data_IF_612538324033
#
_entry.id   IF_612538324033
#
_cell.length_a   1.000
_cell.length_b   1.000
_cell.length_c   1.000
_cell.angle_alpha   90.00
_cell.angle_beta   90.00
_cell.angle_gamma   90.00
#
_symmetry.space_group_name_H-M   'P 1'
#
loop_
_entity.id
_entity.type
_entity.pdbx_description
1 polymer ?
#
# COMPACT_ATOMS: atom_id res chain seq x y z
N UNK A 1 -11.51 1.17 -20.37
CA UNK A 1 -12.58 0.39 -19.43
C UNK A 1 -13.26 1.24 -18.30
N UNK A 2 -14.60 0.91 -17.88
CA UNK A 2 -15.10 1.86 -16.80
C UNK A 2 -14.35 1.92 -15.74
N UNK A 3 -13.20 0.93 -15.43
CA UNK A 3 -12.67 1.45 -14.39
C UNK A 3 -11.34 2.70 -13.92
N UNK A 4 -11.32 3.49 -15.73
CA UNK A 4 -10.75 4.47 -15.57
C UNK A 4 -11.22 5.35 -16.33
N UNK A 5 -12.90 5.61 -15.91
CA UNK A 5 -13.75 6.53 -16.53
C UNK A 5 -13.98 7.97 -15.76
N UNK A 6 -12.88 7.67 -14.39
CA UNK A 6 -12.68 8.63 -13.59
C UNK A 6 -11.43 10.13 -14.16
N UNK A 7 -11.72 10.53 -13.99
CA UNK A 7 -10.40 12.10 -14.64
C UNK A 7 -8.85 11.66 -13.83
N UNK A 8 -8.46 10.54 -13.36
CA UNK A 8 -6.95 10.19 -13.12
C UNK A 8 -6.60 9.30 -13.45
N UNK A 9 -5.49 8.93 -13.49
CA UNK A 9 -4.95 8.06 -14.49
C UNK A 9 -4.06 6.83 -13.46
N UNK A 10 -5.07 6.82 -12.17
CA UNK A 10 -4.17 6.21 -10.86
C UNK A 10 -5.63 5.49 -10.12
N UNK A 11 -5.43 4.43 -9.00
CA UNK A 11 -6.57 4.09 -8.19
C UNK A 11 -5.52 3.50 -7.07
N UNK A 12 -5.84 4.15 -5.90
CA UNK A 12 -5.10 4.05 -4.51
C UNK A 12 -5.84 2.87 -3.79
N UNK A 13 -5.20 2.44 -2.65
CA UNK A 13 -5.49 1.30 -1.86
C UNK A 13 -6.54 -0.03 -2.14
N UNK A 14 -7.55 -0.32 -1.28
CA UNK A 14 -8.00 -1.66 -1.90
C UNK A 14 -8.40 -1.77 -3.55
N UNK A 15 -9.00 -0.77 -3.92
CA UNK A 15 -9.50 -0.87 -5.30
C UNK A 15 -8.19 -1.39 -6.07
N UNK A 16 -6.93 -0.52 -6.19
CA UNK A 16 -5.83 -0.71 -6.69
C UNK A 16 -4.99 -1.97 -6.55
N UNK A 17 -5.56 -2.88 -4.71
CA UNK A 17 -5.11 -3.81 -5.05
C UNK A 17 -6.29 -4.78 -5.64
N UNK A 18 -7.47 -4.58 -5.74
CA UNK A 18 -8.47 -5.20 -6.18
C UNK A 18 -8.04 -5.56 -8.28
N UNK A 19 -7.92 -4.33 -9.09
CA UNK A 19 -7.75 -4.23 -9.84
C UNK A 19 -6.43 -4.82 -10.21
N UNK A 20 -5.50 -4.73 -9.71
CA UNK A 20 -4.11 -5.06 -9.95
C UNK A 20 -4.26 -6.87 -9.58
N UNK A 21 -5.10 -7.30 -9.15
CA UNK A 21 -5.35 -9.05 -8.75
C UNK A 21 -5.84 -9.41 -10.16
N UNK A 22 -7.07 -8.40 -10.29
CA UNK A 22 -8.09 -8.94 -11.81
C UNK A 22 -7.40 -8.68 -13.02
N UNK A 23 -5.60 -8.11 -13.08
CA UNK A 23 -5.40 -7.56 -14.04
C UNK A 23 -4.89 -9.01 -14.98
N UNK A 24 -5.12 -9.07 -16.22
CA UNK A 24 -5.29 -11.06 -16.83
C UNK A 24 -3.96 -10.57 -18.02
N UNK A 25 -3.54 -9.14 -17.98
CA UNK A 25 -2.51 -9.53 -18.95
C UNK A 25 -1.10 -9.88 -18.97
N UNK A 26 -0.50 -10.39 -19.62
CA UNK A 26 0.95 -10.93 -20.34
C UNK A 26 2.12 -9.39 -19.74
N UNK A 27 1.11 -8.46 -19.94
CA UNK A 27 1.98 -7.35 -20.19
C UNK A 27 2.30 -6.10 -18.95
N UNK A 28 2.41 -6.85 -17.89
CA UNK A 28 2.73 -6.04 -16.04
C UNK A 28 1.66 -5.33 -15.96
N UNK A 29 1.76 -5.77 -14.36
CA UNK A 29 1.18 -5.01 -13.58
C UNK A 29 1.25 -3.72 -12.89
N UNK A 30 1.09 -3.03 -12.99
CA UNK A 30 1.18 -1.61 -12.93
C UNK A 30 0.76 -1.14 -11.91
N UNK A 31 0.86 -2.04 -10.63
CA UNK A 31 0.74 -1.55 -9.13
C UNK A 31 2.21 -1.34 -8.48
N UNK A 32 2.17 -0.24 -7.46
CA UNK A 32 3.22 0.07 -6.95
C UNK A 32 3.18 -0.21 -5.31
N UNK A 33 3.66 -0.63 -4.36
CA UNK A 33 3.09 -0.28 -3.14
C UNK A 33 4.25 0.60 -2.12
N UNK A 34 4.33 1.47 -1.74
CA UNK A 34 5.56 2.30 -0.87
C UNK A 34 5.52 3.80 -1.34
N UNK A 35 5.02 4.28 -2.37
CA UNK A 35 5.27 5.18 -3.43
C UNK A 35 7.07 6.36 -2.77
N UNK A 36 6.39 6.26 -1.65
CA UNK A 36 7.11 7.28 -0.49
C UNK A 36 8.84 7.08 -0.94
N UNK A 37 9.17 5.74 -0.74
CA UNK A 37 10.10 5.17 -0.78
C UNK A 37 10.78 5.68 -2.49
N UNK A 38 10.50 6.01 -3.06
CA UNK A 38 10.44 5.78 -4.71
C UNK A 38 10.85 7.65 -5.41
N UNK A 39 10.77 8.29 -4.61
CA UNK A 39 10.59 10.22 -5.21
C UNK A 39 11.45 10.19 -5.38
N UNK A 40 13.51 9.48 -5.67
CA UNK A 40 14.21 10.11 -6.08
C UNK A 40 14.32 9.25 -7.64
N UNK A 41 13.39 8.00 -7.97
CA UNK A 41 13.45 7.19 -8.90
C UNK A 41 12.53 8.18 -10.51
N UNK A 42 13.05 9.12 -10.94
CA UNK A 42 12.94 9.73 -12.02
C UNK A 42 13.23 8.94 -13.19
N UNK A 43 13.88 7.58 -13.16
CA UNK A 43 14.19 7.34 -14.60
C UNK A 43 12.64 6.21 -14.96
N UNK A 44 12.79 5.90 -16.49
CA UNK A 44 11.85 6.00 -17.30
C UNK A 44 11.36 4.03 -17.01
N UNK A 45 10.03 3.97 -17.09
CA UNK A 45 9.93 2.50 -16.56
C UNK A 45 10.24 1.66 -18.50
N UNK A 46 11.39 0.73 -18.23
CA UNK A 46 11.47 0.09 -19.69
C UNK A 46 9.89 -0.48 -20.23
N UNK A 47 9.02 -0.40 -19.49
CA UNK A 47 7.83 -1.14 -20.28
C UNK A 47 6.78 -0.02 -19.61
N UNK A 48 5.98 -0.20 -20.84
CA UNK A 48 4.97 0.94 -20.53
C UNK A 48 3.59 1.03 -19.45
N UNK A 49 3.21 1.75 -18.32
CA UNK A 49 2.32 1.20 -17.59
C UNK A 49 0.97 1.10 -18.31
N UNK A 50 0.41 -0.02 -17.77
CA UNK A 50 -1.02 -0.46 -18.73
C UNK A 50 -1.80 -1.06 -17.23
N UNK A 51 -3.37 -1.24 -17.55
CA UNK A 51 -3.93 -2.08 -17.21
C UNK A 51 -5.14 -2.34 -18.32
N UNK A 52 -4.52 -4.08 -18.57
CA UNK A 52 -5.51 -4.46 -19.15
C UNK A 52 -6.13 -5.81 -18.85
N UNK A 53 -7.57 -5.82 -19.59
CA UNK A 53 -8.44 -7.00 -18.46
C UNK A 53 -8.65 -7.80 -19.77
N UNK A 54 -8.26 -7.84 -21.08
CA UNK A 54 -8.30 -8.47 -22.18
C UNK A 54 -6.88 -8.49 -23.07
N UNK A 55 -6.88 -9.38 -23.17
CA UNK A 55 -5.03 -9.69 -23.99
C UNK A 55 -4.45 -9.21 -24.66
N UNK A 56 -4.82 -7.78 -24.63
CA UNK A 56 -4.57 -7.16 -26.22
C UNK A 56 -3.02 -6.37 -26.05
N UNK A 57 -2.33 -6.58 -27.34
CA UNK A 57 -1.15 -6.06 -27.44
C UNK A 57 -0.71 -4.73 -27.81
N UNK A 58 -2.17 -3.60 -27.94
CA UNK A 58 -2.18 -2.46 -28.35
C UNK A 58 -1.59 -1.50 -26.86
N UNK A 59 -1.12 -0.32 -26.71
CA UNK A 59 -1.12 0.57 -25.88
C UNK A 59 -2.05 1.36 -25.46
N UNK A 60 -2.59 0.85 -23.91
CA UNK A 60 -3.70 1.51 -23.81
C UNK A 60 -3.25 3.18 -24.44
N UNK A 61 -3.98 3.78 -24.98
CA UNK A 61 -4.12 5.23 -24.84
C UNK A 61 -4.65 6.01 -24.33
N UNK A 62 -4.24 6.03 -22.63
CA UNK A 62 -4.97 6.98 -21.56
C UNK A 62 -5.42 8.68 -22.20
N UNK A 63 -6.72 8.97 -21.63
CA UNK A 63 -7.45 9.41 -22.17
C UNK A 63 -8.39 10.09 -20.86
N UNK A 64 -8.43 11.44 -20.68
CA UNK A 64 -8.87 11.68 -19.59
C UNK A 64 -8.19 14.11 -19.34
N UNK A 65 -8.69 14.34 -17.99
CA UNK A 65 -8.86 15.25 -17.89
C UNK A 65 -6.90 15.48 -17.67
N UNK A 66 -6.61 14.73 -16.44
CA UNK A 66 -5.14 14.98 -16.04
C UNK A 66 -4.16 13.98 -17.23
N UNK A 67 -4.06 12.96 -17.93
CA UNK A 67 -3.48 12.59 -18.75
C UNK A 67 -2.89 13.31 -19.65
N UNK A 68 -4.21 13.94 -20.50
CA UNK A 68 -3.98 15.20 -20.86
C UNK A 68 -2.93 16.14 -20.55
N UNK A 69 -2.34 16.41 -19.64
CA UNK A 69 -1.29 16.94 -19.23
C UNK A 69 0.21 16.83 -19.03
N UNK A 70 -0.09 15.56 -19.29
CA UNK A 70 1.27 15.18 -18.60
C UNK A 70 1.95 14.35 -19.87
N UNK A 71 3.09 14.41 -19.91
CA UNK A 71 3.83 13.40 -21.24
C UNK A 71 4.21 12.24 -20.60
N UNK A 72 4.89 11.37 -21.21
CA UNK A 72 5.03 10.14 -21.42
C UNK A 72 5.63 9.67 -20.47
N UNK A 73 6.15 10.54 -19.63
CA UNK A 73 7.10 9.90 -18.27
C UNK A 73 6.44 10.70 -16.94
N UNK A 74 5.08 10.88 -17.21
CA UNK A 74 4.34 11.41 -16.08
C UNK A 74 4.46 13.01 -15.54
N UNK A 75 4.83 13.60 -16.18
CA UNK A 75 5.66 14.70 -15.85
C UNK A 75 4.75 16.09 -16.57
N UNK A 76 4.25 16.99 -15.76
CA UNK A 76 3.34 18.17 -16.26
C UNK A 76 3.80 18.59 -17.52
N UNK A 77 3.31 18.96 -18.21
CA UNK A 77 3.72 19.80 -19.41
C UNK A 77 3.96 21.11 -19.11
N UNK A 78 3.49 21.72 -18.08
CA UNK A 78 3.44 23.36 -17.61
C UNK A 78 4.83 23.49 -17.06
N UNK A 79 5.41 22.24 -16.75
CA UNK A 79 7.10 22.01 -15.64
C UNK A 79 8.00 22.64 -17.10
N UNK A 80 7.47 22.87 -18.52
CA UNK A 80 8.53 22.77 -19.22
C UNK A 80 7.93 24.32 -19.80
N UNK A 81 7.02 25.04 -19.48
CA UNK A 81 6.46 26.49 -20.20
C UNK A 81 7.55 27.56 -19.02
N UNK A 82 7.39 28.68 -19.83
CA UNK A 82 8.24 30.10 -19.16
C UNK A 82 9.00 30.11 -18.19
N UNK A 83 8.42 30.91 -16.71
CA UNK A 83 9.15 31.04 -15.65
C UNK A 83 8.99 29.76 -15.11
N UNK A 84 8.03 29.11 -15.15
CA UNK A 84 7.93 27.91 -14.19
C UNK A 84 8.78 26.41 -14.46
N UNK A 85 9.41 26.14 -15.22
CA UNK A 85 10.82 25.67 -15.94
C UNK A 85 11.51 25.69 -15.11
N UNK A 86 12.06 27.28 -14.54
CA UNK A 86 13.27 27.32 -13.39
C UNK A 86 12.73 26.67 -12.62
N UNK A 87 11.42 26.90 -11.71
CA UNK A 87 10.86 26.36 -10.47
C UNK A 87 10.74 24.60 -10.26
N UNK A 88 10.27 24.16 -11.52
CA UNK A 88 9.75 22.61 -11.17
C UNK A 88 10.72 21.79 -11.93
N UNK A 89 11.63 22.16 -12.86
CA UNK A 89 12.76 21.61 -13.39
C UNK A 89 13.78 21.22 -13.06
N UNK A 90 14.47 21.14 -11.68
CA UNK A 90 15.11 21.24 -11.14
C UNK A 90 16.36 20.24 -11.09
N UNK A 91 15.87 19.34 -11.28
CA UNK A 91 17.08 18.32 -11.59
C UNK A 91 17.33 17.90 -13.02
N UNK A 92 18.53 17.25 -13.27
CA UNK A 92 19.18 17.27 -14.83
C UNK A 92 17.95 16.22 -15.71
N UNK A 93 17.73 15.05 -15.09
CA UNK A 93 16.84 14.23 -15.93
C UNK A 93 15.68 14.70 -16.09
N UNK A 94 14.78 15.54 -15.32
CA UNK A 94 13.49 16.13 -15.88
C UNK A 94 13.73 17.06 -16.86
N UNK A 95 14.68 18.12 -16.90
CA UNK A 95 15.15 18.87 -17.85
C UNK A 95 15.53 18.61 -19.23
N UNK A 96 15.94 16.84 -19.42
CA UNK A 96 15.91 16.16 -20.39
C UNK A 96 14.81 15.99 -21.20
N UNK A 97 13.80 15.50 -19.95
CA UNK A 97 12.29 14.81 -20.58
C UNK A 97 11.72 16.15 -21.70
N UNK A 98 10.86 15.15 -22.78
CA UNK A 98 10.10 15.59 -23.55
C UNK A 98 9.17 16.20 -23.00
N UNK A 99 8.67 17.54 -23.60
CA UNK A 99 7.43 18.33 -23.22
C UNK A 99 6.36 18.02 -23.81
N UNK A 100 5.68 17.18 -24.53
CA UNK A 100 5.53 16.28 -25.55
C UNK A 100 3.98 15.99 -24.89
N UNK A 101 2.77 15.82 -25.06
CA UNK A 101 1.71 15.22 -25.06
C UNK A 101 1.79 13.53 -24.66
N UNK A 102 1.40 13.00 -23.72
CA UNK A 102 1.25 11.43 -23.47
C UNK A 102 0.31 10.61 -24.62
N UNK A 103 1.65 9.76 -24.95
CA UNK A 103 1.52 9.19 -26.62
C UNK A 103 1.36 7.94 -26.16
N UNK A 104 2.53 7.33 -25.12
CA UNK A 104 2.59 6.28 -24.69
C UNK A 104 3.08 5.97 -23.43
N UNK A 105 2.91 5.83 -21.63
CA UNK A 105 2.94 5.74 -20.82
C UNK A 105 4.11 5.07 -20.15
N UNK A 106 5.55 5.68 -19.86
CA UNK A 106 6.55 5.37 -19.17
C UNK A 106 6.69 5.90 -18.09
N UNK A 107 5.79 6.29 -17.16
CA UNK A 107 5.99 7.25 -16.05
C UNK A 107 7.16 6.27 -15.26
N UNK A 108 7.79 7.59 -14.30
CA UNK A 108 8.66 7.27 -13.41
C UNK A 108 8.32 6.92 -12.44
N UNK A 109 8.74 6.39 -11.74
CA UNK A 109 8.48 6.03 -10.30
C UNK A 109 7.60 7.28 -9.12
N UNK A 110 8.60 8.20 -9.35
CA UNK A 110 8.42 9.52 -8.67
C UNK A 110 7.09 9.94 -9.24
N UNK A 111 7.10 10.02 -10.46
CA UNK A 111 5.52 10.26 -10.77
C UNK A 111 4.18 9.75 -10.57
N UNK A 112 4.63 8.69 -10.02
CA UNK A 112 3.09 7.72 -9.54
C UNK A 112 3.34 8.47 -8.12
N UNK A 113 3.75 9.16 -7.15
CA UNK A 113 3.70 9.64 -5.96
C UNK A 113 3.09 10.90 -6.46
N UNK A 114 2.96 11.36 -7.46
CA UNK A 114 2.44 12.27 -8.03
C UNK A 114 0.72 12.07 -7.94
N UNK A 115 0.60 11.26 -9.50
CA UNK A 115 -0.93 10.96 -9.32
C UNK A 115 -1.57 10.35 -7.89
N UNK A 116 -0.51 9.29 -7.27
CA UNK A 116 -1.45 9.33 -5.55
C UNK A 116 -1.73 10.34 -5.07
N UNK A 117 -1.02 11.25 -5.00
CA UNK A 117 -1.46 12.70 -4.12
C UNK A 117 -2.87 13.60 -5.02
N UNK A 118 -2.38 13.62 -6.40
CA UNK A 118 -3.83 13.92 -7.22
C UNK A 118 -5.34 13.33 -6.80
N UNK A 119 -4.95 11.86 -7.11
CA UNK A 119 -6.29 11.09 -7.10
C UNK A 119 -6.49 11.70 -5.28
N UNK A 120 -5.95 11.18 -4.64
CA UNK A 120 -6.25 11.52 -2.96
C UNK A 120 -7.11 12.89 -2.78
N UNK A 121 -6.62 13.88 -3.07
CA UNK A 121 -7.28 15.35 -3.31
C UNK A 121 -7.89 15.36 -4.03
N UNK A 122 -8.60 14.60 -5.02
CA UNK A 122 -9.91 14.13 -5.83
C UNK A 122 -10.62 13.78 -5.09
N UNK A 123 -10.37 12.68 -4.55
CA UNK A 123 -11.34 11.79 -3.61
C UNK A 123 -12.08 12.49 -2.29
N UNK A 124 -10.59 13.52 -2.33
CA UNK A 124 -10.95 14.25 -0.64
C UNK A 124 -11.88 15.94 -1.32
N UNK A 125 -12.24 15.86 -2.48
CA UNK A 125 -12.48 17.36 -2.81
C UNK A 125 -14.13 17.07 -3.06
N UNK A 126 -14.36 15.27 -3.40
CA UNK A 126 -15.65 14.65 -3.68
C UNK A 126 -16.28 14.72 -2.54
N UNK A 127 -15.67 13.56 -1.65
CA UNK A 127 -16.14 13.40 -0.77
C UNK A 127 -15.94 15.10 0.76
N UNK A 128 -16.00 16.12 0.53
CA UNK A 128 -15.88 17.35 1.18
C UNK A 128 -17.03 18.05 0.42
N UNK A 129 -17.44 18.20 -0.82
CA UNK A 129 -18.55 18.71 -1.28
C UNK A 129 -19.93 17.27 -1.29
N UNK A 130 -19.67 16.24 -0.95
CA UNK A 130 -20.78 15.35 -1.29
C UNK A 130 -22.20 16.41 -0.54
N UNK A 131 -23.53 16.18 -1.07
CA UNK A 131 -24.32 16.86 -0.10
C UNK A 131 -24.70 15.96 1.44
N UNK A 132 -24.39 15.05 1.60
CA UNK A 132 -23.97 14.44 2.88
C UNK A 132 -23.39 14.74 4.19
N UNK A 133 -22.26 15.05 3.19
CA UNK A 133 -21.07 15.88 4.59
C UNK A 133 -21.30 17.36 4.27
N UNK A 134 -22.03 18.38 3.72
CA UNK A 134 -22.78 19.36 3.41
C UNK A 134 -23.61 19.60 4.43
N UNK A 135 -24.82 18.97 4.33
CA UNK A 135 -25.85 18.75 4.80
C UNK A 135 -25.78 18.79 6.46
N UNK A 136 -24.38 18.10 6.84
CA UNK A 136 -24.08 18.09 8.72
C UNK A 136 -23.25 19.20 8.95
N UNK A 137 -23.30 20.13 8.21
CA UNK A 137 -22.22 21.81 8.85
C UNK A 137 -23.02 22.92 7.98
N UNK A 138 -23.08 24.18 8.48
CA UNK A 138 -23.74 25.48 8.68
C UNK A 138 -23.15 25.74 6.93
N UNK A 139 -24.13 26.37 6.36
CA UNK A 139 -24.25 26.66 4.83
C UNK A 139 -24.06 25.45 3.75
N UNK A 140 -24.96 24.44 4.20
CA UNK A 140 -25.00 22.82 3.12
C UNK A 140 -24.99 23.45 1.53
N UNK A 141 -25.65 24.62 1.59
CA UNK A 141 -26.07 25.02 0.23
C UNK A 141 -24.86 25.56 -0.68
N UNK A 142 -23.83 25.60 0.32
CA UNK A 142 -22.34 26.06 -0.37
C UNK A 142 -21.55 24.96 -0.41
N UNK A 143 -20.46 25.44 -1.87
CA UNK A 143 -19.38 24.81 -1.89
C UNK A 143 -18.10 24.88 -1.11
N UNK A 144 -17.67 23.48 -0.74
CA UNK A 144 -16.19 23.63 -0.12
C UNK A 144 -15.00 24.01 -0.79
N UNK A 145 -14.13 25.17 -0.73
CA UNK A 145 -13.02 25.14 -1.03
C UNK A 145 -11.74 25.08 -0.18
N UNK A 146 -10.59 23.97 -0.98
CA UNK A 146 -9.57 23.83 -0.01
C UNK A 146 -8.73 24.99 0.24
N UNK A 147 -8.61 25.38 1.46
CA UNK A 147 -7.41 26.93 1.65
C UNK A 147 -6.04 26.31 2.00
N UNK A 148 -5.45 25.14 2.26
CA UNK A 148 -4.69 24.29 3.19
C UNK A 148 -4.78 23.20 3.17
N UNK A 149 -3.64 22.02 2.57
CA UNK A 149 -3.60 20.90 2.48
C UNK A 149 -2.11 20.48 3.43
N UNK A 150 -2.64 19.76 4.67
CA UNK A 150 -1.60 19.42 5.72
C UNK A 150 -1.02 17.77 5.22
N UNK A 151 0.20 17.42 5.16
CA UNK A 151 0.86 16.42 4.62
C UNK A 151 1.70 16.00 5.95
N UNK A 152 1.25 14.85 6.36
CA UNK A 152 2.84 14.72 7.53
C UNK A 152 3.82 13.93 6.62
N UNK A 153 4.93 14.50 7.33
CA UNK A 153 6.29 13.54 6.52
C UNK A 153 6.70 12.26 7.96
N UNK A 154 7.66 11.48 7.48
CA UNK A 154 8.28 10.52 8.32
C UNK A 154 9.48 11.58 9.05
N UNK A 155 9.70 11.34 10.87
CA UNK A 155 9.87 11.62 11.74
C UNK A 155 11.00 12.07 11.26
N UNK A 156 11.71 10.91 10.99
CA UNK A 156 13.47 11.19 10.37
C UNK A 156 13.76 11.52 8.77
N UNK A 157 12.61 12.12 8.26
CA UNK A 157 12.74 12.21 6.49
C UNK A 157 13.98 13.63 6.26
N UNK A 158 15.00 13.53 6.19
CA UNK A 158 15.81 14.76 5.44
C UNK A 158 15.47 15.64 4.82
N UNK A 159 15.77 16.88 5.10
CA UNK A 159 15.03 18.43 4.91
C UNK A 159 15.18 18.33 3.04
N UNK A 160 16.03 17.90 2.05
CA UNK A 160 16.15 17.30 1.03
C UNK A 160 14.72 16.67 0.24
N UNK A 161 14.82 15.23 1.05
CA UNK A 161 13.60 14.58 0.71
C UNK A 161 11.93 15.45 1.11
N UNK A 162 11.62 15.97 1.96
CA UNK A 162 10.58 16.78 2.56
C UNK A 162 10.66 17.84 1.15
N UNK A 163 11.85 18.40 0.63
CA UNK A 163 12.05 19.54 -0.20
C UNK A 163 10.75 18.79 -1.81
N UNK A 164 11.90 17.53 -2.38
CA UNK A 164 11.44 16.66 -3.29
C UNK A 164 9.76 16.05 -3.05
N UNK A 165 9.23 15.94 -1.77
CA UNK A 165 7.96 15.50 -1.43
C UNK A 165 6.82 16.66 -1.75
N UNK A 166 6.78 17.69 -1.25
CA UNK A 166 6.80 18.92 -0.85
C UNK A 166 6.28 19.58 -2.56
N UNK A 167 7.63 19.48 -3.33
CA UNK A 167 7.56 19.29 -5.14
C UNK A 167 6.23 18.60 -5.80
N UNK A 168 6.49 17.33 -5.47
CA UNK A 168 5.66 16.58 -5.93
C UNK A 168 4.10 16.53 -5.57
N UNK A 169 4.07 16.85 -4.53
CA UNK A 169 2.31 17.35 -3.23
C UNK A 169 2.21 18.27 -4.14
N UNK A 170 2.65 19.35 -4.68
CA UNK A 170 2.49 20.73 -5.41
C UNK A 170 2.30 20.80 -6.42
N UNK A 171 2.58 19.76 -7.67
CA UNK A 171 2.94 19.20 -9.10
C UNK A 171 1.20 18.84 -9.01
N UNK A 172 1.21 17.80 -7.90
CA UNK A 172 -0.22 17.02 -7.98
C UNK A 172 -1.61 18.05 -8.08
N UNK A 173 -1.43 18.87 -6.69
CA UNK A 173 -2.32 19.66 -6.63
C UNK A 173 -2.55 20.82 -7.89
N UNK A 174 -1.72 21.03 -8.29
CA UNK A 174 -1.68 21.96 -9.66
C UNK A 174 -1.90 21.18 -10.94
N UNK A 175 -1.82 20.26 -11.05
CA UNK A 175 -2.19 19.11 -11.95
C UNK A 175 -3.78 19.09 -12.04
N UNK A 176 -4.40 18.54 -10.55
CA UNK A 176 -6.14 18.14 -10.14
C UNK A 176 -6.49 19.75 -10.51
N UNK A 177 -5.76 21.27 -10.17
CA UNK A 177 -6.66 22.67 -10.28
C UNK A 177 -7.01 22.71 -11.92
N UNK A 178 -5.56 22.91 -12.58
CA UNK A 178 -5.63 22.70 -13.68
C UNK A 178 -6.95 21.69 -14.78
N UNK A 179 -6.50 20.61 -14.52
CA UNK A 179 -7.42 19.67 -15.16
C UNK A 179 -9.08 19.94 -14.46
N UNK A 180 -9.36 20.64 -13.50
CA UNK A 180 -10.99 21.01 -13.21
C UNK A 180 -11.04 22.50 -13.65
N UNK A 181 -10.34 22.96 -14.64
CA UNK A 181 -10.31 24.38 -15.11
C UNK A 181 -10.43 25.27 -14.37
N UNK A 182 -9.55 25.05 -12.91
CA UNK A 182 -9.98 26.04 -11.67
C UNK A 182 -8.02 27.22 -11.53
N UNK A 183 -7.37 26.44 -12.40
CA UNK A 183 -6.11 27.11 -12.24
C UNK A 183 -5.86 27.78 -14.16
N UNK A 184 -6.65 28.70 -14.66
CA UNK A 184 -6.65 28.88 -15.88
C UNK A 184 -5.57 29.34 -16.26
N UNK A 185 -4.04 29.87 -15.99
CA UNK A 185 -3.24 30.95 -16.21
C UNK A 185 -2.97 32.34 -16.05
N UNK A 186 -2.56 32.80 -16.88
CA UNK A 186 -1.95 34.48 -16.52
C UNK A 186 -3.08 35.69 -16.29
N UNK A 187 -4.06 35.62 -16.35
CA UNK A 187 -5.62 36.40 -16.31
C UNK A 187 -6.37 36.80 -14.82
N UNK A 188 -6.85 35.68 -14.31
CA UNK A 188 -7.33 35.71 -12.85
C UNK A 188 -8.60 36.18 -13.38
N UNK A 189 -9.47 36.13 -14.15
CA UNK A 189 -10.38 36.78 -14.32
C UNK A 189 -11.40 35.59 -14.89
N UNK A 190 -11.27 34.49 -14.98
CA UNK A 190 -12.26 32.74 -15.28
C UNK A 190 -13.32 32.85 -13.81
N UNK A 191 -14.44 33.15 -14.10
CA UNK A 191 -15.81 32.33 -13.15
C UNK A 191 -15.32 31.67 -12.32
N UNK A 192 -14.44 30.24 -12.67
CA UNK A 192 -14.03 28.95 -12.42
C UNK A 192 -12.71 29.18 -11.46
N UNK A 193 -11.79 30.18 -11.58
CA UNK A 193 -10.73 30.31 -10.53
C UNK A 193 -10.97 30.01 -9.64
N UNK A 194 -10.22 29.21 -9.15
CA UNK A 194 -10.18 29.10 -7.32
C UNK A 194 -8.63 29.14 -6.83
N UNK A 195 -8.44 29.82 -6.26
CA UNK A 195 -6.76 30.04 -5.27
C UNK A 195 -6.31 28.47 -5.01
N UNK A 196 -5.42 28.28 -5.60
CA UNK A 196 -4.27 27.04 -4.98
C UNK A 196 -4.05 26.81 -3.86
N UNK A 197 -4.40 25.91 -2.78
CA UNK A 197 -4.76 25.48 -1.30
C UNK A 197 -2.60 25.60 -1.02
N UNK A 198 -3.15 26.34 0.05
CA UNK A 198 -1.72 26.59 0.65
C UNK A 198 -1.28 24.59 1.28
N UNK A 199 -0.08 24.16 0.53
CA UNK A 199 0.42 22.50 0.99
C UNK A 199 1.65 23.16 1.99
N UNK A 200 1.49 22.54 3.05
CA UNK A 200 1.88 22.15 4.38
C UNK A 200 2.94 20.80 4.54
N UNK A 201 4.13 20.54 4.97
CA UNK A 201 4.92 19.44 4.84
C UNK A 201 5.48 19.79 6.02
N UNK A 202 5.69 20.59 7.14
CA UNK A 202 6.19 21.00 8.21
C UNK A 202 6.39 19.69 9.58
N UNK A 203 4.72 19.16 9.32
CA UNK A 203 4.28 18.31 10.25
C UNK A 203 5.08 16.83 10.04
N UNK A 204 5.82 16.38 10.98
CA UNK A 204 6.36 14.69 11.39
C UNK A 204 4.96 13.69 11.85
N UNK A 205 5.08 12.72 11.11
CA UNK A 205 3.88 11.54 11.67
C UNK A 205 4.04 11.20 13.18
N UNK A 206 4.82 11.03 13.70
CA UNK A 206 4.93 10.71 15.27
C UNK A 206 4.61 12.25 16.28
N UNK A 207 4.77 13.32 15.53
CA UNK A 207 4.03 14.75 16.37
C UNK A 207 2.80 14.76 16.36
N UNK A 208 2.46 14.58 14.97
CA UNK A 208 1.13 14.11 14.88
C UNK A 208 0.10 13.07 15.73
N UNK A 209 0.52 12.23 15.78
CA UNK A 209 0.25 10.67 16.96
C UNK A 209 0.12 11.52 18.17
N UNK A 210 1.34 11.69 18.71
CA UNK A 210 1.15 12.56 20.26
C UNK A 210 0.20 13.70 20.21
N UNK A 211 -0.03 14.60 19.13
CA UNK A 211 -1.33 15.59 19.00
C UNK A 211 -2.66 14.93 19.16
N UNK A 212 -2.84 13.49 18.73
CA UNK A 212 -3.82 13.15 18.85
C UNK A 212 -4.43 12.15 20.41
N UNK A 213 -3.24 11.55 20.38
CA UNK A 213 -3.16 11.02 22.21
C UNK A 213 -3.36 11.76 23.02
N UNK A 214 -2.72 13.21 22.83
CA UNK A 214 -3.04 14.32 24.49
C UNK A 214 -4.45 14.53 23.90
N UNK A 215 -4.96 14.75 22.65
CA UNK A 215 -5.92 15.42 22.59
C UNK A 215 -7.34 14.62 23.12
N UNK A 216 -6.92 13.16 23.10
CA UNK A 216 -8.07 12.13 23.54
C UNK A 216 -7.79 12.10 25.25
N UNK A 217 -6.59 11.87 25.75
CA UNK A 217 -6.40 12.03 26.66
C UNK A 217 -7.02 13.50 27.60
N UNK A 218 -6.76 14.66 27.05
CA UNK A 218 -7.29 15.59 27.86
C UNK A 218 -8.62 15.93 27.68
N UNK A 219 -9.00 16.24 26.22
CA UNK A 219 -10.21 16.95 25.79
C UNK A 219 -11.44 15.35 25.85
N UNK A 220 -11.47 14.01 25.65
CA UNK A 220 -12.16 13.22 25.77
C UNK A 220 -12.12 12.78 27.57
N UNK A 221 -11.08 12.35 27.77
CA UNK A 221 -11.15 11.28 29.10
C UNK A 221 -11.07 12.60 30.14
N UNK A 222 -10.28 13.42 30.63
CA UNK A 222 -10.22 14.57 31.21
C UNK A 222 -10.95 15.65 30.66
N UNK A 223 -12.34 15.56 30.36
CA UNK A 223 -12.94 16.86 30.11
C UNK A 223 -12.40 18.29 29.99
N UNK A 224 -11.10 18.28 28.83
CA UNK A 224 -10.60 19.59 28.80
C UNK A 224 -10.03 20.08 30.02
N UNK A 225 -9.81 19.27 31.45
CA UNK A 225 -8.51 19.50 32.27
C UNK A 225 -7.29 19.04 32.11
N UNK A 226 -6.25 19.90 31.26
CA UNK A 226 -4.52 19.84 31.23
C UNK A 226 -4.13 19.75 32.17
N UNK A 227 -4.45 20.45 33.68
CA UNK A 227 -4.16 20.49 34.76
C UNK A 227 -3.86 19.50 35.42
N UNK A 228 -5.27 19.02 35.42
CA UNK A 228 -5.20 17.56 36.22
C UNK A 228 -4.87 16.17 35.50
N UNK A 229 -4.32 16.02 33.76
CA UNK A 229 -4.14 15.12 33.30
C UNK A 229 -2.62 14.89 33.39
N UNK A 230 -1.95 16.39 33.63
CA UNK A 230 -0.19 16.61 33.69
C UNK A 230 0.17 16.20 35.24
N UNK A 231 -0.67 16.41 36.41
CA UNK A 231 -0.84 16.54 37.24
C UNK A 231 -0.47 14.60 37.73
N UNK A 232 -1.43 13.24 37.05
CA UNK A 232 -1.73 12.36 36.93
C UNK A 232 -0.60 11.76 36.53
N UNK A 233 -0.32 11.75 35.35
CA UNK A 233 0.59 11.23 34.90
C UNK A 233 1.62 11.75 34.19
N UNK A 234 2.22 12.93 34.89
CA UNK A 234 3.19 14.23 34.40
C UNK A 234 4.34 13.83 35.52
N UNK A 235 5.55 14.31 35.38
CA UNK A 235 6.51 15.12 36.42
C UNK A 235 7.18 16.26 36.13
N UNK A 236 7.23 16.87 36.91
CA UNK A 236 8.05 18.24 36.83
C UNK A 236 9.33 18.09 36.55
N UNK A 237 9.60 18.45 35.10
CA UNK A 237 10.99 18.81 34.73
C UNK A 237 11.27 20.13 34.27
N UNK A 238 12.79 20.50 34.14
CA UNK A 238 13.55 21.71 33.99
C UNK A 238 13.18 21.96 32.54
N UNK A 239 12.66 23.18 32.05
CA UNK A 239 12.53 23.52 30.94
C UNK A 239 13.73 24.17 30.31
N UNK A 240 14.34 24.67 28.84
CA UNK A 240 15.73 25.08 28.02
C UNK A 240 15.90 26.34 28.94
N UNK A 241 14.89 26.90 29.38
CA UNK A 241 15.01 28.23 30.81
C UNK A 241 15.13 28.09 31.68
N UNK A 242 15.15 27.06 32.43
CA UNK A 242 15.87 26.17 33.98
C UNK A 242 14.71 26.23 34.75
N UNK A 243 13.00 27.00 34.28
CA UNK A 243 12.15 26.85 34.86
C UNK A 243 11.69 25.38 35.20
N UNK A 244 10.59 24.67 35.95
CA UNK A 244 10.46 23.64 36.59
C UNK A 244 8.62 23.98 36.18
N UNK A 245 8.51 23.19 35.02
CA UNK A 245 7.14 22.40 34.35
C UNK A 245 6.47 21.41 34.46
N UNK A 246 5.44 21.55 35.16
CA UNK A 246 4.48 19.90 34.80
C UNK A 246 4.66 19.87 33.42
N UNK A 247 4.86 18.20 32.98
CA UNK A 247 5.47 17.83 31.72
C UNK A 247 4.89 15.98 31.80
N UNK A 248 4.63 15.93 30.60
CA UNK A 248 4.22 14.11 30.22
C UNK A 248 5.47 13.89 29.06
N UNK A 249 6.11 12.91 29.21
CA UNK A 249 7.10 12.59 28.04
C UNK A 249 6.23 10.76 27.34
N UNK A 250 6.47 11.32 26.53
CA UNK A 250 5.58 10.14 25.29
C UNK A 250 6.70 9.91 24.54
N UNK A 251 7.11 8.59 24.30
CA UNK A 251 7.61 7.64 23.37
C UNK A 251 6.58 6.98 22.57
N UNK A 252 6.92 7.10 21.15
CA UNK A 252 6.16 6.73 20.10
C UNK A 252 7.00 5.77 19.03
N UNK A 253 6.44 4.44 18.23
CA UNK A 253 7.38 3.38 17.61
C UNK A 253 6.20 3.63 16.42
N UNK A 254 6.24 3.92 15.30
CA UNK A 254 5.31 3.99 14.29
C UNK A 254 5.64 3.17 13.09
N UNK A 255 5.58 2.33 13.00
CA UNK A 255 5.29 1.10 11.93
C UNK A 255 4.88 1.08 10.88
N UNK A 256 5.29 1.68 9.58
CA UNK A 256 4.29 1.92 8.78
C UNK A 256 4.62 0.58 7.73
N UNK A 257 4.31 0.37 6.60
CA UNK A 257 3.98 -0.11 5.14
C UNK A 257 5.91 0.31 4.71
N UNK A 258 6.36 1.37 5.00
CA UNK A 258 7.74 1.69 4.32
C UNK A 258 8.74 1.80 5.53
N UNK A 259 8.23 2.31 6.24
CA UNK A 259 9.25 3.17 7.05
C UNK A 259 8.77 2.41 8.81
N UNK A 260 9.76 2.46 9.79
CA UNK A 260 9.48 2.91 11.24
C UNK A 260 10.48 3.76 12.27
N UNK A 261 9.32 5.09 12.50
CA UNK A 261 9.70 6.08 12.95
C UNK A 261 9.52 5.99 14.17
N UNK A 262 10.84 6.38 14.77
CA UNK A 262 11.15 6.70 16.52
C UNK A 262 10.77 7.79 16.72
N UNK A 263 10.32 8.20 17.62
CA UNK A 263 10.12 9.89 18.71
C UNK A 263 10.29 9.63 20.30
N UNK A 264 10.71 10.34 20.86
CA UNK A 264 10.67 11.16 22.12
C UNK A 264 10.58 12.56 22.59
N UNK A 265 9.24 12.73 22.96
CA UNK A 265 8.70 14.23 23.16
C UNK A 265 8.56 14.58 24.49
N UNK A 266 8.99 15.42 25.06
CA UNK A 266 8.80 15.85 26.67
C UNK A 266 7.39 16.98 26.05
N UNK A 267 6.35 17.33 26.38
CA UNK A 267 5.05 17.97 26.59
C UNK A 267 4.96 18.60 27.63
N UNK A 268 5.58 20.07 27.45
CA UNK A 268 5.42 20.86 28.88
C UNK A 268 4.00 21.39 28.91
N UNK A 269 3.28 21.82 30.27
CA UNK A 269 2.13 22.67 30.57
C UNK A 269 2.98 23.86 30.62
N UNK A 270 2.75 24.90 30.12
CA UNK A 270 3.11 25.81 29.99
C UNK A 270 2.41 27.57 30.06
N UNK A 271 0.95 27.38 30.12
CA UNK A 271 -0.26 28.28 30.85
C UNK A 271 -0.15 28.55 32.02
N UNK A 272 -0.64 29.66 32.36
CA UNK A 272 -0.82 30.15 33.83
C UNK A 272 -2.39 29.57 34.02
N UNK A 273 -2.57 29.30 35.28
CA UNK A 273 -4.25 29.19 35.42
C UNK A 273 -5.11 30.46 34.92
N UNK A 274 -5.05 30.87 34.27
CA UNK A 274 -6.13 32.17 33.71
C UNK A 274 -6.08 31.96 32.32
N UNK A 275 -5.38 31.61 31.26
CA UNK A 275 -5.30 30.91 30.44
C UNK A 275 -5.57 29.51 29.50
N UNK A 276 -6.26 29.70 28.49
CA UNK A 276 -6.63 28.50 27.70
C UNK A 276 -5.24 27.61 28.07
N UNK A 277 -5.32 26.56 28.11
CA UNK A 277 -4.09 25.31 28.69
C UNK A 277 -3.07 25.26 27.23
N UNK A 278 -2.02 25.81 27.36
CA UNK A 278 -0.67 25.66 26.22
C UNK A 278 -0.04 24.59 26.13
N UNK A 279 0.37 23.19 25.53
CA UNK A 279 1.19 22.50 25.64
C UNK A 279 2.13 22.78 24.32
N UNK A 280 4.10 22.98 25.27
CA UNK A 280 4.75 23.09 24.38
C UNK A 280 5.44 21.69 24.40
N UNK A 281 5.56 20.96 23.14
CA UNK A 281 6.49 19.91 22.70
C UNK A 281 8.17 20.44 22.58
N UNK A 282 8.94 19.45 23.24
CA UNK A 282 10.25 19.71 23.37
C UNK A 282 10.92 18.42 23.03
N UNK A 283 11.24 17.81 21.65
CA UNK A 283 11.75 16.96 20.87
C UNK A 283 13.33 16.45 21.54
N UNK A 284 12.96 15.26 22.03
CA UNK A 284 14.54 14.36 22.83
C UNK A 284 15.32 13.94 21.85
N UNK A 285 14.39 12.96 21.27
CA UNK A 285 14.78 12.12 20.66
C UNK A 285 13.87 11.90 19.00
N UNK A 286 14.58 11.91 18.30
CA UNK A 286 14.20 11.17 16.98
C UNK A 286 15.26 10.58 16.15
N UNK A 287 14.01 9.18 15.37
CA UNK A 287 14.98 8.01 14.39
C UNK A 287 14.37 7.27 13.43
N UNK A 288 14.61 6.89 12.39
CA UNK A 288 13.93 6.57 11.50
C UNK A 288 14.34 5.44 10.66
N UNK A 289 13.79 4.17 10.28
CA UNK A 289 14.49 3.28 9.99
C UNK A 289 13.46 3.00 8.40
N UNK A 290 14.48 2.66 7.20
CA UNK A 290 13.36 2.06 6.01
C UNK A 290 13.04 0.61 6.34
N UNK A 291 13.04 0.23 7.69
CA UNK A 291 12.60 -1.30 7.95
C UNK A 291 11.09 -1.34 8.40
N UNK A 292 10.15 -1.87 7.80
CA UNK A 292 8.53 -1.86 7.73
C UNK A 292 7.56 -2.84 7.42
N UNK A 293 6.69 -2.85 7.54
CA UNK A 293 5.28 -4.15 7.42
C UNK A 293 5.98 -5.00 6.00
N UNK A 294 6.72 -4.12 4.59
CA UNK A 294 6.73 -4.41 3.20
C UNK A 294 8.36 -5.19 3.43
N UNK A 295 8.91 -5.14 4.01
CA UNK A 295 10.16 -5.92 5.06
C UNK A 295 9.88 -6.55 5.60
N UNK A 296 8.62 -7.19 6.93
CA UNK A 296 8.10 -7.91 7.53
C UNK A 296 7.69 -9.17 6.35
N UNK A 297 6.55 -8.79 5.58
CA UNK A 297 5.89 -9.59 4.82
C UNK A 297 7.12 -10.15 3.60
N UNK A 298 8.42 -9.25 3.08
CA UNK A 298 9.05 -9.93 2.29
C UNK A 298 10.20 -11.15 3.18
N UNK A 299 10.09 -10.82 4.83
CA UNK A 299 10.66 -11.79 5.37
C UNK A 299 9.82 -13.44 5.65
N UNK A 300 8.48 -12.57 5.83
CA UNK A 300 7.71 -14.17 5.96
C UNK A 300 8.12 -15.23 4.83
N UNK A 301 7.87 -14.34 3.51
CA UNK A 301 7.97 -14.96 2.08
C UNK A 301 8.95 -15.96 2.03
N UNK A 302 10.21 -14.93 2.99
CA UNK A 302 11.45 -15.37 2.70
C UNK A 302 11.93 -17.03 3.50
N UNK A 303 11.29 -16.84 4.96
CA UNK A 303 11.65 -18.07 5.37
C UNK A 303 10.09 -18.88 5.91
N UNK A 304 8.76 -18.85 5.11
CA UNK A 304 7.72 -19.62 5.27
C UNK A 304 7.09 -19.99 4.09
N UNK A 305 7.31 -19.30 2.59
CA UNK A 305 6.41 -19.68 1.93
C UNK A 305 7.85 -20.09 0.63
N UNK A 306 8.66 -19.19 0.73
CA UNK A 306 9.21 -20.09 -0.23
C UNK A 306 10.07 -21.58 0.20
N UNK A 307 10.58 -21.60 1.33
CA UNK A 307 10.70 -23.35 1.88
C UNK A 307 9.55 -23.96 1.85
N UNK A 308 8.42 -23.75 2.13
CA UNK A 308 7.35 -24.29 1.91
C UNK A 308 7.30 -24.95 0.28
N UNK A 309 7.14 -24.09 -0.73
CA UNK A 309 7.89 -24.30 -2.04
C UNK A 309 8.52 -25.17 -2.26
N UNK A 310 9.88 -24.61 -2.07
CA UNK A 310 11.45 -25.75 -2.30
C UNK A 310 10.57 -27.38 -1.59
N UNK A 311 10.40 -27.48 -0.69
CA UNK A 311 10.17 -28.80 0.08
C UNK A 311 9.05 -29.19 -0.88
N UNK A 312 8.10 -29.03 -1.26
CA UNK A 312 6.71 -29.31 -2.42
C UNK A 312 7.01 -30.00 -3.46
N UNK A 313 8.27 -28.75 -4.39
CA UNK A 313 9.04 -29.31 -5.02
C UNK A 313 9.88 -30.49 -4.89
N UNK A 314 10.71 -30.49 -4.19
CA UNK A 314 11.53 -31.66 -3.74
C UNK A 314 10.87 -32.77 -3.64
N UNK A 315 9.48 -33.10 -3.13
CA UNK A 315 8.63 -34.10 -2.51
C UNK A 315 8.24 -34.90 -4.29
N UNK A 316 7.94 -33.76 -4.95
CA UNK A 316 7.94 -34.66 -6.07
C UNK A 316 9.33 -35.02 -6.88
N UNK A 317 9.99 -34.63 -6.85
CA UNK A 317 11.64 -35.08 -7.27
C UNK A 317 12.04 -33.91 -8.24
N UNK A 318 11.83 -32.58 -8.23
CA UNK A 318 11.87 -32.02 -8.81
C UNK A 318 13.42 -30.56 -8.44
N UNK A 319 14.37 -30.14 -8.98
CA UNK A 319 15.49 -29.41 -8.77
C UNK A 319 14.77 -28.02 -8.13
N UNK A 320 14.18 -28.05 -6.66
CA UNK A 320 14.14 -27.09 -5.53
C UNK A 320 14.60 -25.99 -6.34
N UNK A 321 15.66 -25.91 -6.28
CA UNK A 321 16.27 -24.89 -6.63
C UNK A 321 16.12 -23.90 -8.29
N UNK A 322 15.49 -24.50 -9.22
CA UNK A 322 15.59 -23.94 -10.31
C UNK A 322 14.08 -23.57 -10.16
N UNK A 323 13.27 -24.52 -9.60
CA UNK A 323 11.77 -24.08 -9.25
C UNK A 323 11.56 -22.66 -8.34
N UNK A 324 12.65 -22.34 -7.35
CA UNK A 324 12.63 -21.21 -6.37
C UNK A 324 13.41 -19.80 -7.70
N UNK A 325 14.18 -20.42 -8.24
CA UNK A 325 14.33 -19.36 -8.88
C UNK A 325 13.72 -18.76 -10.24
N UNK A 326 13.10 -19.43 -10.65
CA UNK A 326 11.92 -19.41 -11.58
C UNK A 326 10.83 -18.31 -11.02
N UNK A 327 10.79 -19.18 -9.94
CA UNK A 327 9.21 -17.73 -9.03
C UNK A 327 9.79 -16.74 -8.34
N UNK A 328 11.23 -16.95 -7.83
CA UNK A 328 11.40 -15.78 -7.13
C UNK A 328 12.52 -14.65 -7.50
N UNK A 329 13.27 -15.67 -8.51
CA UNK A 329 14.63 -15.21 -9.21
C UNK A 329 14.52 -13.89 -9.33
N UNK A 330 15.77 -13.28 -9.10
CA UNK A 330 15.79 -11.57 -9.58
C UNK A 330 15.90 -11.65 -11.35
N UNK A 331 14.97 -10.17 -11.80
CA UNK A 331 15.04 -9.78 -12.91
C UNK A 331 16.33 -10.36 -13.74
N UNK A 332 16.52 -11.11 -14.57
CA UNK A 332 17.83 -11.59 -15.33
C UNK A 332 17.38 -10.53 -16.71
N UNK A 333 18.62 -10.14 -17.50
CA UNK A 333 18.25 -10.12 -18.79
C UNK A 333 18.01 -11.05 -19.98
N UNK A 334 17.77 -12.12 -19.44
CA UNK A 334 17.64 -13.84 -19.86
C UNK A 334 16.38 -13.96 -19.80
N UNK A 335 15.43 -12.86 -18.97
CA UNK A 335 13.71 -13.48 -18.66
C UNK A 335 13.26 -12.08 -19.86
N UNK A 336 12.37 -12.87 -20.53
CA UNK A 336 11.31 -12.32 -21.56
C UNK A 336 10.55 -11.11 -20.54
N UNK A 337 9.56 -9.93 -21.83
CA UNK A 337 8.85 -9.09 -20.63
C UNK A 337 7.76 -10.01 -20.10
N UNK A 338 6.89 -10.94 -20.77
CA UNK A 338 5.92 -11.52 -20.24
C UNK A 338 6.55 -12.38 -18.92
N UNK A 339 7.48 -12.88 -18.95
CA UNK A 339 7.86 -13.76 -17.77
C UNK A 339 8.15 -12.99 -16.64
N UNK A 340 9.05 -11.66 -16.78
CA UNK A 340 8.99 -10.90 -15.60
C UNK A 340 7.43 -10.83 -14.90
N UNK A 341 6.23 -10.14 -15.66
CA UNK A 341 5.24 -10.10 -15.49
C UNK A 341 4.61 -10.73 -14.58
N UNK A 342 4.66 -12.06 -15.60
CA UNK A 342 3.80 -13.29 -14.80
C UNK A 342 4.47 -13.85 -13.33
N UNK A 343 5.92 -13.42 -13.70
CA UNK A 343 6.49 -13.73 -12.09
C UNK A 343 6.17 -12.78 -11.11
N UNK A 344 5.65 -11.53 -11.26
CA UNK A 344 5.51 -10.13 -10.50
C UNK A 344 3.83 -11.24 -10.33
N UNK A 345 2.81 -11.03 -10.87
CA UNK A 345 1.78 -11.81 -10.80
C UNK A 345 1.65 -13.47 -9.81
N UNK A 346 2.69 -13.58 -9.80
CA UNK A 346 2.74 -14.92 -8.84
C UNK A 346 3.18 -14.51 -7.44
N UNK A 347 4.32 -13.41 -7.36
CA UNK A 347 4.54 -12.83 -6.00
C UNK A 347 3.49 -12.15 -5.24
N UNK A 348 2.43 -11.28 -6.43
CA UNK A 348 1.48 -10.43 -6.02
C UNK A 348 0.05 -11.12 -5.63
N UNK A 349 -0.21 -12.33 -5.99
CA UNK A 349 -1.52 -13.38 -5.93
C UNK A 349 -1.09 -14.25 -5.58
N UNK A 350 -0.22 -14.93 -5.18
CA UNK A 350 0.40 -15.91 -4.42
C UNK A 350 1.21 -15.73 -3.10
N UNK A 351 2.18 -15.16 -3.43
CA UNK A 351 3.44 -15.49 -2.09
C UNK A 351 3.31 -14.09 -1.31
N UNK A 352 2.19 -12.85 -1.87
CA UNK A 352 2.09 -11.81 -0.82
C UNK A 352 0.57 -12.13 0.06
N UNK A 353 -0.29 -12.72 -0.50
CA UNK A 353 -1.32 -13.29 0.61
C UNK A 353 -1.60 -14.17 1.22
N UNK A 354 -0.49 -15.29 0.58
CA UNK A 354 -0.12 -16.00 1.69
C UNK A 354 0.61 -15.45 2.83
N UNK A 355 1.69 -14.69 3.07
CA UNK A 355 2.30 -14.13 3.78
C UNK A 355 1.81 -13.16 4.85
N UNK A 356 0.78 -12.29 4.08
CA UNK A 356 -0.27 -11.58 4.96
C UNK A 356 -1.10 -12.10 5.54
N UNK A 357 -1.99 -13.56 5.31
CA UNK A 357 -2.08 -14.55 5.76
C UNK A 357 -1.56 -15.09 7.11
N UNK A 358 -0.53 -14.94 7.24
CA UNK A 358 0.06 -15.59 7.82
C UNK A 358 0.57 -14.61 9.14
N UNK A 359 0.70 -13.41 8.74
CA UNK A 359 0.60 -12.50 9.64
C UNK A 359 -0.31 -12.28 10.34
N UNK A 360 -1.44 -12.10 9.84
CA UNK A 360 -2.64 -12.12 10.47
C UNK A 360 -3.35 -13.02 11.51
N UNK A 361 -2.92 -14.52 10.77
CA UNK A 361 -2.94 -15.34 12.22
C UNK A 361 -2.45 -15.20 13.56
N UNK A 362 -0.69 -14.66 12.94
CA UNK A 362 0.34 -14.62 14.46
C UNK A 362 0.00 -13.03 14.87
N UNK A 363 -1.18 -12.19 14.57
CA UNK A 363 -1.68 -11.10 15.35
C UNK A 363 -2.98 -11.65 16.03
N UNK A 364 -3.37 -12.49 15.98
CA UNK A 364 -4.85 -12.84 16.49
C UNK A 364 -4.29 -14.16 17.19
N UNK A 365 -3.01 -14.60 17.50
CA UNK A 365 -2.31 -15.73 18.44
C UNK A 365 -2.41 -15.31 19.81
N UNK A 366 -2.33 -15.90 21.24
CA UNK A 366 -1.82 -15.37 22.25
C UNK A 366 -0.62 -15.45 22.20
N UNK A 367 0.20 -14.14 23.18
CA UNK A 367 1.40 -14.51 22.87
C UNK A 367 2.64 -15.12 23.47
N UNK A 368 1.41 -16.34 24.62
CA UNK A 368 2.17 -17.30 25.24
C UNK A 368 2.03 -18.39 24.48
N UNK A 369 1.14 -18.36 22.88
CA UNK A 369 1.03 -19.84 22.26
C UNK A 369 1.90 -20.30 21.69
N UNK A 370 2.30 -21.60 21.75
CA UNK A 370 3.13 -22.22 21.62
C UNK A 370 2.93 -23.27 20.90
N UNK A 371 2.12 -23.30 20.15
CA UNK A 371 1.42 -23.62 19.15
C UNK A 371 2.20 -24.08 17.44
N UNK A 372 2.30 -24.92 17.20
CA UNK A 372 2.42 -24.85 15.77
C UNK A 372 1.00 -24.80 14.57
N UNK A 373 0.84 -24.22 13.77
CA UNK A 373 -0.04 -24.33 12.75
C UNK A 373 0.37 -24.95 11.28
N UNK A 374 -0.12 -25.98 10.99
CA UNK A 374 0.01 -25.65 9.90
C UNK A 374 -0.98 -25.77 8.55
N UNK A 375 -1.14 -25.50 7.42
CA UNK A 375 -2.29 -25.23 6.57
C UNK A 375 -1.65 -25.38 5.58
N UNK A 376 -2.90 -25.40 4.12
CA UNK A 376 -2.11 -25.43 2.77
C UNK A 376 -2.23 -23.68 2.20
N UNK A 377 -1.94 -23.34 1.44
CA UNK A 377 -2.04 -21.91 0.60
C UNK A 377 -3.22 -22.14 0.14
N UNK A 378 -3.84 -22.82 -0.12
CA UNK A 378 -5.83 -22.67 -0.42
C UNK A 378 -6.38 -22.40 0.43
N UNK A 379 -5.96 -22.36 2.18
CA UNK A 379 -6.84 -21.93 3.28
C UNK A 379 -6.88 -20.69 3.38
N UNK A 380 -5.41 -19.90 2.43
CA UNK A 380 -5.66 -18.30 2.39
C UNK A 380 -6.42 -17.59 1.64
N UNK A 381 -7.48 -18.53 0.35
CA UNK A 381 -8.26 -18.09 -0.93
C UNK A 381 -9.83 -18.28 -0.46
N UNK A 382 -10.37 -17.93 -1.12
CA UNK A 382 -12.03 -17.65 -1.29
C UNK A 382 -12.20 -19.44 -1.89
N UNK A 383 -12.80 -20.10 -1.64
CA UNK A 383 -12.96 -21.47 -1.84
C UNK A 383 -13.92 -21.39 -3.44
N UNK A 384 -13.61 -22.37 -4.80
CA UNK A 384 -13.71 -21.65 -5.93
C UNK A 384 -15.59 -21.82 -5.67
N UNK A 385 -16.45 -20.95 -6.26
CA UNK A 385 -18.01 -21.04 -6.33
C UNK A 385 -18.06 -22.46 -6.93
N UNK A 386 -18.79 -23.30 -6.22
CA UNK A 386 -19.60 -24.73 -6.99
C UNK A 386 -20.48 -24.12 -7.83
N UNK A 387 -20.35 -23.94 -9.26
CA UNK A 387 -21.39 -24.10 -10.23
C UNK A 387 -22.14 -25.48 -10.03
N UNK A 388 -23.34 -24.94 -9.28
CA UNK A 388 -24.69 -26.06 -8.96
C UNK A 388 -24.74 -26.40 -10.57
N UNK A 389 -24.45 -27.28 -10.91
CA UNK A 389 -24.80 -28.13 -12.42
C UNK A 389 -26.72 -28.11 -12.28
N UNK A 390 -27.48 -27.71 -13.06
CA UNK A 390 -29.12 -27.70 -12.73
C UNK A 390 -29.45 -29.20 -12.46
N UNK A 391 -30.50 -29.49 -11.33
CA UNK A 391 -30.06 -30.66 -11.18
C UNK A 391 -31.46 -31.04 -12.15
N UNK A 392 -30.98 -32.10 -13.12
CA UNK A 392 -32.16 -32.79 -13.67
C UNK A 392 -32.86 -33.39 -13.41
N UNK A 393 -34.32 -33.11 -13.44
CA UNK A 393 -35.02 -34.09 -12.11
C UNK A 393 -35.60 -35.45 -12.72
N UNK A 394 -34.76 -36.35 -11.95
CA UNK A 394 -35.06 -37.90 -12.12
C UNK A 394 -35.99 -38.47 -10.63
N UNK A 395 -37.00 -38.82 -10.95
CA UNK A 395 -37.82 -39.39 -9.39
C UNK A 395 -37.14 -40.70 -9.23
N UNK A 396 -37.26 -40.99 -8.49
CA UNK A 396 -37.55 -42.37 -7.81
C UNK A 396 -36.27 -43.01 -6.98
N UNK A 397 -35.97 -43.78 -5.84
CA UNK A 397 -35.94 -44.69 -5.15
C UNK A 397 -34.69 -44.61 -4.51
N UNK A 398 -34.72 -44.45 -3.25
CA UNK A 398 -34.41 -45.18 -1.96
C UNK A 398 -32.91 -46.46 -2.36
N UNK A 399 -31.42 -45.66 -1.54
CA UNK A 399 -30.93 -46.71 -0.63
C UNK A 399 -29.66 -45.66 -0.04
N UNK A 400 -29.53 -46.01 1.38
CA UNK A 400 -28.79 -45.59 2.19
C UNK A 400 -27.49 -46.45 2.13
N UNK A 401 -26.72 -46.11 2.00
CA UNK A 401 -25.22 -46.31 2.42
C UNK A 401 -24.16 -45.41 2.68
N UNK A 402 -23.50 -45.62 4.13
CA UNK A 402 -22.60 -44.17 4.45
C UNK A 402 -21.34 -44.48 3.64
N UNK A 403 -20.51 -43.70 2.68
CA UNK A 403 -19.45 -43.79 2.14
C UNK A 403 -18.67 -43.40 2.98
N UNK A 404 -17.54 -44.17 3.23
CA UNK A 404 -16.30 -43.75 4.14
C UNK A 404 -15.58 -42.63 3.45
N UNK A 405 -15.41 -41.51 4.70
CA UNK A 405 -14.40 -40.41 4.23
C UNK A 405 -13.09 -40.91 4.06
N UNK A 406 -12.49 -40.80 2.90
CA UNK A 406 -11.07 -41.20 2.79
C UNK A 406 -10.22 -40.17 3.52
N UNK A 407 -9.39 -40.87 4.29
CA UNK A 407 -8.37 -40.11 5.37
C UNK A 407 -7.15 -40.57 4.42
N UNK A 408 -6.62 -38.75 3.85
CA UNK A 408 -5.92 -38.34 3.71
C UNK A 408 -4.24 -39.37 4.13
N UNK A 409 -3.07 -39.25 3.57
CA UNK A 409 -1.95 -40.04 3.49
C UNK A 409 -1.98 -39.84 5.14
N UNK A 410 -1.54 -40.50 6.51
CA UNK A 410 -0.83 -40.14 8.04
C UNK A 410 0.53 -39.60 7.77
N UNK A 411 0.54 -38.25 8.27
CA UNK A 411 2.36 -38.03 8.61
C UNK A 411 2.60 -38.60 9.47
N UNK A 412 4.24 -39.37 9.50
CA UNK A 412 4.90 -39.80 9.75
C UNK A 412 4.78 -39.65 11.24
N UNK A 413 5.00 -40.24 12.24
CA UNK A 413 5.14 -40.07 13.58
C UNK A 413 6.38 -39.69 13.89
N UNK A 414 7.46 -38.71 14.08
CA UNK A 414 8.72 -38.63 14.52
C UNK A 414 8.69 -37.46 14.58
N UNK A 415 8.92 -37.21 16.11
CA UNK A 415 9.67 -36.14 16.61
C UNK A 415 8.88 -34.76 17.35
N UNK A 416 8.72 -34.21 18.47
CA UNK A 416 8.45 -32.85 18.99
C UNK A 416 7.07 -32.88 19.43
N UNK A 417 6.66 -33.11 20.80
CA UNK A 417 5.22 -32.42 21.20
C UNK A 417 4.90 -31.42 21.40
N UNK A 418 5.05 -30.55 20.45
CA UNK A 418 4.24 -29.32 19.58
C UNK A 418 3.00 -29.80 19.37
N UNK A 419 2.22 -29.09 20.23
CA UNK A 419 0.65 -29.55 19.49
C UNK A 419 0.33 -28.81 17.84
N UNK A 420 0.17 -29.59 16.65
CA UNK A 420 -0.16 -28.73 15.65
C UNK A 420 -1.66 -28.83 15.90
N UNK A 421 -2.02 -27.73 15.26
CA UNK A 421 -3.43 -27.46 14.90
C UNK A 421 -3.84 -26.89 13.30
N UNK A 422 -4.80 -27.17 12.72
CA UNK A 422 -5.40 -26.92 11.88
C UNK A 422 -5.61 -25.26 11.84
N UNK A 423 -5.04 -24.09 10.67
CA UNK A 423 -6.15 -22.86 10.58
C UNK A 423 -6.55 -22.97 9.66
N UNK A 424 -7.46 -21.87 10.30
CA UNK A 424 -8.47 -21.03 9.11
C UNK A 424 -8.71 -19.94 9.26
N UNK A 425 -8.24 -19.60 7.82
CA UNK A 425 -8.04 -18.02 7.96
C UNK A 425 -9.25 -17.08 8.12
N UNK A 426 -9.23 -16.06 8.96
CA UNK A 426 -10.44 -15.06 9.20
C UNK A 426 -10.82 -14.36 7.58
N UNK A 427 -9.70 -13.86 6.85
CA UNK A 427 -10.28 -13.33 5.62
C UNK A 427 -9.39 -13.90 4.69
N UNK A 428 -9.98 -14.18 3.80
CA UNK A 428 -9.51 -15.29 2.21
C UNK A 428 -9.56 -14.51 1.24
N UNK A 429 -8.27 -14.17 0.77
CA UNK A 429 -8.21 -13.79 -0.69
C UNK A 429 -8.84 -14.36 -1.93
N UNK A 430 -8.94 -13.44 -2.44
CA UNK A 430 -9.41 -13.45 -4.14
C UNK A 430 -8.58 -14.78 -4.73
N UNK A 431 -8.68 -16.05 -5.45
CA UNK A 431 -8.29 -16.49 -6.20
C UNK A 431 -7.35 -16.78 -7.01
N UNK A 432 -5.94 -16.90 -7.18
CA UNK A 432 -4.86 -16.16 -8.34
C UNK A 432 -5.60 -16.51 -10.15
N UNK A 433 -5.29 -15.73 -10.50
CA UNK A 433 -5.39 -15.61 -12.13
C UNK A 433 -5.13 -17.18 -13.18
N UNK A 434 -5.85 -17.78 -13.91
CA UNK A 434 -5.27 -18.69 -14.63
C UNK A 434 -4.03 -18.64 -14.79
N UNK A 435 -3.85 -17.34 -15.60
CA UNK A 435 -2.11 -17.10 -16.39
C UNK A 435 -1.05 -17.40 -15.13
N UNK A 436 -1.47 -17.23 -13.88
CA UNK A 436 -0.41 -17.26 -12.58
C UNK A 436 -0.14 -19.11 -12.49
N UNK A 437 -1.34 -19.73 -12.67
CA UNK A 437 -0.71 -21.14 -12.70
C UNK A 437 -0.58 -21.96 -13.86
N UNK A 438 -0.83 -21.31 -15.40
CA UNK A 438 0.32 -21.58 -16.35
C UNK A 438 1.73 -21.31 -16.06
N UNK A 439 2.04 -19.78 -15.77
CA UNK A 439 3.22 -19.69 -15.48
C UNK A 439 4.13 -20.49 -14.68
N UNK A 440 3.09 -21.36 -13.65
CA UNK A 440 3.85 -22.10 -13.06
C UNK A 440 4.06 -23.19 -13.42
N UNK A 441 3.04 -24.13 -14.14
CA UNK A 441 3.20 -25.29 -14.88
C UNK A 441 4.12 -25.59 -16.27
N UNK A 442 5.02 -23.95 -16.56
CA UNK A 442 5.56 -23.31 -17.69
C UNK A 442 7.04 -23.79 -16.93
N UNK A 443 7.26 -23.01 -15.59
CA UNK A 443 8.54 -23.26 -14.64
C UNK A 443 8.58 -24.52 -14.37
N UNK A 444 7.43 -25.68 -13.75
CA UNK A 444 7.61 -27.14 -13.38
C UNK A 444 8.42 -27.84 -14.69
N UNK A 445 7.54 -27.57 -16.02
CA UNK A 445 8.07 -28.41 -16.81
C UNK A 445 9.42 -28.06 -17.68
N UNK A 446 9.79 -26.41 -17.42
CA UNK A 446 11.49 -26.63 -17.40
C UNK A 446 12.73 -27.25 -16.30
N UNK A 447 11.37 -27.43 -15.56
CA UNK A 447 12.55 -28.24 -13.98
C UNK A 447 12.29 -29.92 -14.32
N UNK A 448 11.55 -30.21 -15.50
CA UNK A 448 11.60 -31.79 -15.53
C UNK A 448 10.78 -32.12 -15.67
N UNK A 449 9.56 -31.47 -14.74
CA UNK A 449 8.04 -32.09 -14.34
C UNK A 449 7.28 -31.81 -15.65
N UNK A 450 6.27 -32.32 -15.02
CA UNK A 450 4.90 -32.48 -16.25
C UNK A 450 3.58 -31.34 -15.33
N UNK A 451 2.89 -30.75 -16.70
CA UNK A 451 1.85 -29.61 -16.21
C UNK A 451 1.18 -30.50 -15.40
N UNK A 452 0.63 -29.64 -14.51
CA UNK A 452 -0.08 -30.15 -13.22
C UNK A 452 -0.23 -30.61 -12.55
N UNK A 453 1.44 -31.82 -11.98
CA UNK A 453 2.11 -32.06 -11.26
C UNK A 453 2.11 -31.61 -10.00
N UNK A 454 2.72 -29.83 -10.12
CA UNK A 454 2.86 -29.02 -9.17
C UNK A 454 1.62 -28.13 -8.65
N UNK A 455 0.91 -28.69 -7.58
CA UNK A 455 -0.11 -28.03 -7.15
C UNK A 455 0.06 -26.84 -6.09
N UNK A 456 0.61 -25.58 -6.45
CA UNK A 456 0.44 -24.02 -5.70
C UNK A 456 -0.07 -24.13 -4.66
N UNK A 457 -1.21 -24.30 -4.78
CA UNK A 457 -2.41 -24.35 -3.80
C UNK A 457 -2.51 -25.37 -2.81
N UNK A 458 -1.95 -26.60 -3.06
CA UNK A 458 -1.84 -27.71 -1.84
C UNK A 458 -0.60 -27.52 -1.24
N UNK A 459 0.37 -26.61 -1.34
CA UNK A 459 1.36 -26.63 -0.64
C UNK A 459 1.32 -26.42 0.92
N UNK A 460 1.33 -27.05 1.58
CA UNK A 460 1.57 -27.10 3.23
C UNK A 460 2.71 -26.40 3.38
N UNK A 461 2.04 -24.86 4.43
CA UNK A 461 3.04 -24.13 5.46
C UNK A 461 2.91 -24.64 6.92
N UNK A 462 4.05 -24.28 7.05
CA UNK A 462 3.50 -24.13 8.89
C UNK A 462 4.23 -22.93 9.46
N UNK A 463 4.10 -22.27 10.14
CA UNK A 463 4.27 -21.14 11.23
C UNK A 463 3.88 -21.24 12.90
N UNK A 464 4.85 -20.71 13.20
CA UNK A 464 4.45 -20.44 14.63
C UNK A 464 4.43 -19.14 15.12
N UNK A 465 4.42 -18.35 16.29
CA UNK A 465 4.90 -17.26 16.80
C UNK A 465 6.46 -16.82 17.49
N UNK A 466 6.96 -18.33 17.12
CA UNK A 466 8.67 -18.22 18.39
C UNK A 466 9.29 -18.37 16.56
N UNK A 467 8.78 -18.68 15.31
CA UNK A 467 9.71 -18.72 14.13
C UNK A 467 9.31 -17.16 13.50
#
# INVERSE_FOLDING_TARGET
TPAFAWPSCVRVGPEATRLSTFATCSQGNTGMSSPKRYLWDEKEWIQSWRYNTHGGSEPMVTRGLFPRQLNEFGTPLFCFEGRDRSRYLTTPALRQQPAEPLFGSHFTRSSLMMFMVGEIVTQALVNINSPANRARRQLSDKPRHLRRIIFTVPTAMPVAERRIFQRWVELAVRVVWRGMGWDTGENGQDFHYQQLPKILCEWDEASCSHMVLLYNEIMVKHVGDAAHYFRLYGRERKTEDGSLKPSVRIASIDIGGGTTDLSITTHFLTSSASESPRIKPHMEFRDGFNIAGDEVVREVIRTHVIPAIEKAAADLGLESRLVKIGLFGRYTLQKSATQRTRQAQFVCQVAVPVALGILEACENMDRDDGRTYVCRFSDFFEKPAVQEKPKAQKKGQDAETPGTEDAGPALSEGEDKTQTVAFEAEHRCHLPQKGVFHYIDEIITGCGGREGDFRVMDTPVRFSLRE
#
